data_IF_717840002698
#
_entry.id   IF_717840002698
#
_cell.length_a   1.000
_cell.length_b   1.000
_cell.length_c   1.000
_cell.angle_alpha   90.00
_cell.angle_beta   90.00
_cell.angle_gamma   90.00
#
_symmetry.space_group_name_H-M   'P 1'
#
loop_
_entity.id
_entity.type
_entity.pdbx_description
1 polymer ?
#
# COMPACT_ATOMS: atom_id res chain seq x y z
N UNK A 1 -50.07 28.21 10.81
CA UNK A 1 -49.48 27.29 11.21
C UNK A 1 -48.00 27.02 10.69
N UNK A 2 -47.40 27.64 11.20
CA UNK A 2 -46.04 28.11 11.62
C UNK A 2 -45.00 26.71 11.67
N UNK A 3 -44.29 26.48 10.49
CA UNK A 3 -43.06 25.40 10.31
C UNK A 3 -41.98 25.69 11.06
N UNK A 4 -41.99 25.13 11.99
CA UNK A 4 -40.75 25.07 12.58
C UNK A 4 -39.18 24.08 11.85
N UNK A 5 -38.80 25.18 11.57
CA UNK A 5 -37.56 24.48 11.00
C UNK A 5 -36.46 23.84 11.96
N UNK A 6 -36.46 22.49 12.02
CA UNK A 6 -35.36 21.78 12.77
C UNK A 6 -34.17 22.50 12.53
N UNK A 7 -33.59 23.09 13.41
CA UNK A 7 -31.98 23.33 13.68
C UNK A 7 -31.70 21.82 13.56
N UNK A 8 -30.67 22.11 12.48
CA UNK A 8 -29.63 20.60 12.09
C UNK A 8 -28.95 20.37 13.17
N UNK A 9 -28.71 19.45 13.64
CA UNK A 9 -28.16 19.10 14.95
C UNK A 9 -26.48 19.82 14.82
N UNK A 10 -26.19 20.32 16.48
CA UNK A 10 -24.30 20.86 16.22
C UNK A 10 -23.72 19.96 15.65
N UNK A 11 -23.55 18.37 15.89
CA UNK A 11 -22.64 17.45 15.90
C UNK A 11 -22.67 16.99 14.39
N UNK A 12 -23.69 17.31 13.49
CA UNK A 12 -24.01 17.10 11.60
C UNK A 12 -23.24 18.49 11.29
N UNK A 13 -23.15 19.62 11.99
CA UNK A 13 -22.43 21.09 11.52
C UNK A 13 -20.93 20.93 11.21
N UNK A 14 -20.54 20.53 12.37
CA UNK A 14 -19.10 20.21 12.88
C UNK A 14 -18.37 18.90 12.49
N UNK A 15 -19.11 17.94 11.95
CA UNK A 15 -18.51 16.84 10.85
C UNK A 15 -18.32 17.66 9.51
N UNK A 16 -19.71 18.02 9.21
CA UNK A 16 -19.48 19.04 7.65
C UNK A 16 -18.02 20.16 7.94
N UNK A 17 -18.55 20.65 9.16
CA UNK A 17 -17.09 22.00 8.88
C UNK A 17 -15.59 21.00 9.01
N UNK A 18 -15.62 20.18 10.30
CA UNK A 18 -14.16 19.22 10.05
C UNK A 18 -13.76 18.65 8.51
N UNK A 19 -15.10 18.09 7.65
CA UNK A 19 -14.90 17.24 6.34
C UNK A 19 -14.35 18.34 5.65
N UNK A 20 -15.33 19.85 5.61
CA UNK A 20 -14.48 20.81 4.59
C UNK A 20 -12.84 20.91 5.09
N UNK A 21 -13.07 21.26 6.22
CA UNK A 21 -10.99 21.35 6.11
C UNK A 21 -9.82 20.29 6.13
N UNK A 22 -11.16 18.93 5.66
CA UNK A 22 -9.86 18.03 5.58
C UNK A 22 -9.94 17.61 3.58
N UNK A 23 -10.96 18.17 3.01
CA UNK A 23 -11.43 18.39 1.77
C UNK A 23 -10.42 19.32 0.83
N UNK A 24 -9.83 20.76 1.82
CA UNK A 24 -9.37 21.67 1.60
C UNK A 24 -7.52 21.27 1.85
N UNK A 25 -7.21 20.31 2.46
CA UNK A 25 -6.17 20.36 2.75
C UNK A 25 -5.79 21.46 3.88
N UNK A 26 -6.61 21.31 4.00
CA UNK A 26 -6.16 22.43 5.81
C UNK A 26 -5.97 21.69 7.36
N UNK A 27 -6.12 19.96 6.95
CA UNK A 27 -5.83 18.99 7.69
C UNK A 27 -5.07 17.98 6.74
N UNK A 28 -4.26 18.01 6.97
CA UNK A 28 -3.37 17.21 5.88
C UNK A 28 -3.77 15.54 5.95
N UNK A 29 -3.66 14.65 4.94
CA UNK A 29 -3.46 12.87 5.41
C UNK A 29 -2.47 12.69 6.48
N UNK A 30 -2.66 11.94 7.23
CA UNK A 30 -1.33 11.71 8.18
C UNK A 30 -1.20 12.60 9.59
N UNK A 31 -2.12 13.79 9.29
CA UNK A 31 -1.51 15.03 10.58
C UNK A 31 -2.73 14.60 11.62
N UNK A 32 -1.94 14.85 12.84
CA UNK A 32 -2.98 14.79 14.33
C UNK A 32 -3.83 15.50 13.99
N UNK A 33 -5.52 14.83 14.17
CA UNK A 33 -6.18 15.84 14.36
C UNK A 33 -6.26 17.05 15.63
N UNK A 34 -7.05 17.70 15.30
CA UNK A 34 -7.14 18.83 16.87
C UNK A 34 -8.05 17.24 17.97
N UNK A 35 -7.57 17.46 19.07
CA UNK A 35 -8.25 16.79 20.15
C UNK A 35 -9.42 17.12 20.52
N UNK A 36 -10.20 16.37 21.19
CA UNK A 36 -11.84 16.69 21.60
C UNK A 36 -11.50 18.06 22.35
N UNK A 37 -10.65 18.06 22.80
CA UNK A 37 -10.51 19.49 24.13
C UNK A 37 -10.50 20.43 23.70
N UNK A 38 -9.71 20.96 22.00
CA UNK A 38 -9.67 21.81 21.71
C UNK A 38 -10.89 21.99 20.41
N UNK A 39 -11.11 21.09 20.00
CA UNK A 39 -12.45 21.12 19.39
C UNK A 39 -14.07 21.47 20.25
N UNK A 40 -14.20 20.74 21.74
CA UNK A 40 -15.16 21.55 22.65
C UNK A 40 -14.81 23.35 22.67
N UNK A 41 -13.61 23.63 22.62
CA UNK A 41 -12.95 24.99 22.67
C UNK A 41 -13.36 25.72 21.33
N UNK A 42 -13.49 24.95 20.30
CA UNK A 42 -13.17 25.70 18.83
C UNK A 42 -14.78 26.20 18.62
N UNK A 43 -15.54 25.13 18.61
CA UNK A 43 -17.02 25.04 18.78
C UNK A 43 -17.78 25.21 19.38
N UNK A 44 -17.56 25.35 21.06
CA UNK A 44 -17.96 26.11 21.92
C UNK A 44 -19.44 24.92 22.35
N UNK A 45 -19.32 23.54 22.49
CA UNK A 45 -20.03 22.57 22.57
C UNK A 45 -20.23 22.02 23.31
N UNK A 46 -20.84 21.30 23.54
CA UNK A 46 -20.68 19.54 25.11
C UNK A 46 -19.91 18.53 24.10
N UNK A 47 -18.55 18.35 25.23
CA UNK A 47 -17.84 17.29 24.80
C UNK A 47 -18.31 15.93 24.08
N UNK A 48 -19.13 15.33 24.64
CA UNK A 48 -19.97 14.41 23.90
C UNK A 48 -20.99 14.52 22.08
N UNK A 49 -21.14 15.98 21.98
CA UNK A 49 -21.18 16.26 20.75
C UNK A 49 -20.18 16.09 20.15
N UNK A 50 -18.68 16.59 20.26
CA UNK A 50 -17.21 16.52 19.31
C UNK A 50 -17.57 14.83 19.62
N UNK A 51 -17.47 14.28 20.11
CA UNK A 51 -17.20 12.79 20.23
C UNK A 51 -18.17 12.38 19.41
N UNK A 52 -19.62 12.17 19.09
CA UNK A 52 -20.67 12.01 18.11
C UNK A 52 -20.10 12.46 16.74
N UNK A 53 -19.46 13.74 16.69
CA UNK A 53 -19.04 14.39 15.02
C UNK A 53 -17.71 13.24 14.94
N UNK A 54 -17.34 13.16 16.05
CA UNK A 54 -15.69 12.10 15.34
C UNK A 54 -16.34 10.78 14.83
N UNK A 55 -16.99 10.51 15.29
CA UNK A 55 -17.73 9.36 14.88
C UNK A 55 -18.26 9.14 13.97
N UNK A 56 -18.79 10.02 13.50
CA UNK A 56 -19.33 10.30 11.90
C UNK A 56 -17.90 10.63 11.00
N UNK A 57 -17.14 11.04 11.31
CA UNK A 57 -16.26 11.29 10.45
C UNK A 57 -15.15 9.64 10.64
N UNK A 58 -15.35 9.00 11.48
CA UNK A 58 -14.22 7.98 11.64
C UNK A 58 -15.36 6.80 10.91
N UNK A 59 -16.75 6.76 11.05
CA UNK A 59 -17.53 5.73 10.32
C UNK A 59 -17.31 6.16 8.70
N UNK A 60 -17.29 7.33 8.05
CA UNK A 60 -17.17 7.79 6.68
C UNK A 60 -15.26 7.71 6.72
N UNK A 61 -14.84 6.93 7.37
CA UNK A 61 -13.29 6.87 7.05
C UNK A 61 -12.08 8.00 6.61
N UNK A 62 -12.43 9.19 7.07
CA UNK A 62 -11.97 10.53 7.35
C UNK A 62 -10.67 10.46 7.85
N UNK A 63 -10.76 9.81 9.11
CA UNK A 63 -9.94 9.53 10.55
C UNK A 63 -9.77 8.64 10.94
N UNK A 64 -8.69 8.23 11.65
CA UNK A 64 -8.51 7.24 12.35
C UNK A 64 -8.23 7.32 13.75
N UNK A 65 -9.15 6.45 14.84
CA UNK A 65 -8.64 6.64 15.99
C UNK A 65 -7.23 5.57 16.71
N UNK A 66 -6.46 5.86 17.42
CA UNK A 66 -5.76 5.35 18.01
C UNK A 66 -5.51 5.22 19.33
N UNK A 67 -5.29 3.90 19.96
CA UNK A 67 -5.41 4.02 21.18
C UNK A 67 -3.60 3.37 22.06
N UNK A 68 -3.65 3.90 22.87
CA UNK A 68 -2.43 4.28 23.87
C UNK A 68 -1.47 5.26 23.99
N UNK A 69 -0.53 5.10 24.13
CA UNK A 69 0.52 5.96 25.00
C UNK A 69 0.57 7.37 23.58
N UNK A 70 1.44 6.58 22.45
CA UNK A 70 0.69 7.34 20.99
C UNK A 70 -0.32 7.40 20.57
N UNK A 71 -1.34 7.69 21.45
CA UNK A 71 -2.54 7.70 20.76
C UNK A 71 -3.19 9.10 20.09
N UNK A 72 -4.22 8.43 19.79
CA UNK A 72 -4.64 10.10 19.42
C UNK A 72 -5.71 9.80 17.66
N UNK A 73 -6.24 11.19 17.50
CA UNK A 73 -7.16 10.90 16.17
C UNK A 73 -6.17 11.61 15.03
N UNK A 74 -5.95 10.84 13.94
CA UNK A 74 -5.36 11.65 12.69
C UNK A 74 -5.93 11.40 11.65
N UNK A 75 -5.89 12.45 10.56
CA UNK A 75 -6.49 12.32 9.42
C UNK A 75 -6.27 10.97 8.66
N UNK A 76 -7.07 10.10 8.08
CA UNK A 76 -6.85 9.04 7.23
C UNK A 76 -6.09 9.11 6.15
N UNK A 77 -4.85 8.67 5.79
CA UNK A 77 -4.22 8.34 4.77
C UNK A 77 -4.92 7.32 3.78
N UNK A 78 -5.23 7.62 2.81
CA UNK A 78 -6.11 6.97 2.16
C UNK A 78 -4.61 6.44 1.33
N UNK A 79 -4.00 4.86 1.95
CA UNK A 79 -3.29 3.93 1.38
C UNK A 79 -3.35 4.33 -0.55
N UNK A 80 -2.21 4.65 -1.32
CA UNK A 80 -2.83 4.78 -2.56
C UNK A 80 -2.85 3.18 -3.42
N UNK A 81 -3.29 2.88 -4.56
CA UNK A 81 -4.02 2.18 -5.21
C UNK A 81 -2.30 1.38 -5.85
N UNK A 82 -2.26 -0.07 -5.49
CA UNK A 82 -0.93 -0.06 -6.38
C UNK A 82 -1.88 -1.74 -6.90
N UNK A 83 -1.21 -1.73 -8.37
CA UNK A 83 -1.70 -2.31 -9.67
C UNK A 83 -0.97 -3.62 -9.32
N UNK A 84 -1.31 -4.88 -9.14
CA UNK A 84 -0.68 -6.51 -9.59
C UNK A 84 -0.26 -6.42 -11.02
N UNK A 85 -1.42 -6.27 -12.15
CA UNK A 85 -1.61 -6.54 -13.47
C UNK A 85 -0.59 -5.69 -14.32
N UNK A 86 0.57 -4.48 -13.27
CA UNK A 86 1.52 -3.70 -14.21
C UNK A 86 2.83 -4.58 -13.47
N UNK A 87 3.53 -4.44 -14.94
CA UNK A 87 5.40 -5.39 -15.14
C UNK A 87 5.55 -4.49 -13.80
N UNK A 88 5.44 -3.30 -13.43
CA UNK A 88 6.71 -2.55 -12.38
C UNK A 88 6.23 -2.79 -11.14
N UNK A 89 7.26 -2.72 -10.19
CA UNK A 89 7.74 -2.65 -9.49
C UNK A 89 6.38 -2.23 -7.75
N UNK A 90 6.12 -2.27 -6.95
CA UNK A 90 5.34 -1.33 -6.50
C UNK A 90 5.99 -0.45 -5.76
N UNK A 91 7.47 -0.46 -5.85
CA UNK A 91 7.98 0.70 -5.43
C UNK A 91 8.60 1.76 -6.87
N UNK A 92 8.35 0.90 -8.11
CA UNK A 92 8.24 1.67 -9.25
C UNK A 92 6.88 2.68 -9.15
N UNK A 93 5.77 2.16 -8.70
CA UNK A 93 4.73 2.66 -8.74
C UNK A 93 3.96 3.28 -8.04
N UNK A 94 4.61 3.85 -6.57
CA UNK A 94 4.53 4.80 -5.44
C UNK A 94 5.45 5.94 -6.15
N UNK A 95 6.81 5.43 -6.82
CA UNK A 95 7.63 6.94 -7.21
C UNK A 95 6.80 7.40 -8.21
N UNK A 96 6.21 6.98 -9.09
CA UNK A 96 5.41 7.10 -10.08
C UNK A 96 4.38 8.20 -9.50
N UNK A 97 3.49 7.82 -8.70
CA UNK A 97 3.09 8.44 -8.17
C UNK A 97 3.24 10.01 -6.84
N UNK A 98 4.70 10.12 -7.00
CA UNK A 98 4.89 11.60 -6.25
C UNK A 98 5.30 11.38 -5.09
N UNK A 99 5.50 9.58 -4.65
CA UNK A 99 6.43 9.36 -3.02
C UNK A 99 7.54 9.45 -3.38
N UNK A 100 8.51 9.86 -2.64
CA UNK A 100 10.45 9.89 -2.70
C UNK A 100 10.48 8.60 -2.28
N UNK A 101 11.31 7.67 -3.40
CA UNK A 101 11.71 6.52 -2.83
C UNK A 101 12.52 6.42 -2.67
N UNK A 102 13.36 5.34 -2.00
CA UNK A 102 15.13 5.39 -1.83
C UNK A 102 15.06 3.56 -1.52
N UNK A 103 15.95 3.29 -1.68
CA UNK A 103 16.51 1.62 -1.72
C UNK A 103 17.56 1.51 -0.32
N UNK A 104 17.65 1.04 0.28
CA UNK A 104 18.88 0.52 1.24
C UNK A 104 19.12 -1.08 1.12
N UNK A 105 20.32 -1.41 0.62
CA UNK A 105 20.48 -2.89 0.20
C UNK A 105 20.99 -3.24 1.98
N UNK A 106 20.31 -4.48 2.19
CA UNK A 106 20.77 -4.84 3.47
C UNK A 106 21.56 -6.28 3.71
N UNK A 107 21.74 -7.26 2.50
CA UNK A 107 22.43 -7.96 2.41
C UNK A 107 22.41 -8.38 1.07
N UNK A 108 23.86 -8.88 0.67
CA UNK A 108 23.82 -8.99 -0.04
C UNK A 108 25.20 -10.79 -0.06
N UNK A 109 24.35 -12.02 -0.35
CA UNK A 109 25.17 -13.02 -0.19
C UNK A 109 25.08 -14.46 -1.02
N UNK A 110 26.38 -15.46 -1.15
CA UNK A 110 26.22 -16.29 -2.10
C UNK A 110 25.67 -17.02 -1.59
N UNK A 111 25.00 -17.77 -1.27
CA UNK A 111 24.64 -19.02 -0.59
C UNK A 111 23.17 -20.37 -1.17
N UNK A 112 23.76 -21.55 -0.80
CA UNK A 112 22.61 -22.66 -1.45
C UNK A 112 21.81 -22.08 -1.30
N UNK A 113 20.91 -22.62 -2.65
CA UNK A 113 18.82 -22.39 -2.68
C UNK A 113 17.98 -23.10 -1.82
N UNK A 114 17.54 -22.41 -0.96
CA UNK A 114 16.44 -23.48 0.06
C UNK A 114 15.78 -24.33 -0.65
N UNK A 115 15.29 -25.71 -0.46
CA UNK A 115 14.55 -26.44 -0.84
C UNK A 115 13.82 -26.11 -1.65
N UNK A 116 12.39 -24.93 -0.83
CA UNK A 116 11.48 -24.87 -1.27
C UNK A 116 11.25 -23.68 -2.63
N UNK A 117 12.70 -22.79 -2.29
CA UNK A 117 12.63 -22.04 -3.61
C UNK A 117 13.69 -22.80 -4.70
N UNK A 118 14.57 -23.52 -4.60
CA UNK A 118 14.82 -24.82 -5.87
C UNK A 118 14.10 -25.06 -6.40
N UNK A 119 13.03 -25.67 -5.40
CA UNK A 119 11.34 -26.39 -6.57
C UNK A 119 11.09 -25.50 -7.53
N UNK A 120 10.77 -24.34 -6.97
CA UNK A 120 10.00 -23.07 -7.16
C UNK A 120 11.00 -22.96 -8.38
N UNK A 121 12.22 -22.58 -8.90
CA UNK A 121 12.99 -22.00 -9.88
C UNK A 121 13.88 -23.49 -10.53
N UNK A 122 13.59 -24.34 -10.43
CA UNK A 122 13.52 -25.49 -11.08
C UNK A 122 14.49 -26.07 -11.12
N UNK A 123 16.15 -26.08 -10.24
CA UNK A 123 16.91 -25.80 -9.93
C UNK A 123 17.36 -26.57 -8.75
N UNK A 124 18.35 -27.18 -8.65
CA UNK A 124 19.40 -28.53 -7.68
C UNK A 124 19.31 -27.67 -6.28
N UNK A 125 19.15 -28.03 -5.06
CA UNK A 125 19.06 -27.18 -3.96
C UNK A 125 20.74 -27.45 -3.67
N UNK A 126 21.73 -27.96 -4.17
CA UNK A 126 23.32 -27.57 -4.07
C UNK A 126 23.55 -26.35 -5.39
N UNK A 127 22.87 -25.42 -5.75
CA UNK A 127 22.64 -24.60 -7.13
C UNK A 127 22.98 -23.39 -6.14
N UNK A 128 24.49 -22.75 -6.01
CA UNK A 128 24.66 -21.08 -5.41
C UNK A 128 23.56 -19.76 -6.00
N UNK A 129 23.18 -19.36 -5.47
CA UNK A 129 22.44 -18.43 -5.60
C UNK A 129 22.71 -16.71 -4.47
N UNK A 130 22.30 -15.71 -5.89
CA UNK A 130 22.86 -14.83 -4.91
C UNK A 130 21.59 -14.71 -4.00
N UNK A 131 21.31 -14.22 -2.83
CA UNK A 131 20.40 -14.07 -2.01
C UNK A 131 20.60 -12.38 -1.36
N UNK A 132 19.84 -11.52 -2.33
CA UNK A 132 19.88 -10.04 -2.40
C UNK A 132 18.22 -9.44 -1.12
N UNK A 133 18.75 -9.06 -0.20
CA UNK A 133 17.90 -8.24 0.83
C UNK A 133 17.54 -7.05 0.76
N UNK A 134 17.13 -6.36 0.31
CA UNK A 134 16.70 -5.00 -0.02
C UNK A 134 15.60 -4.35 0.83
N UNK A 135 15.52 -2.93 1.21
CA UNK A 135 14.36 -2.32 2.14
C UNK A 135 14.06 -1.10 1.54
N UNK A 136 13.00 -0.76 0.70
CA UNK A 136 12.12 0.17 0.53
C UNK A 136 11.95 1.20 1.88
N UNK A 137 12.71 2.50 1.19
CA UNK A 137 11.86 3.76 2.44
C UNK A 137 11.44 4.77 1.41
N UNK A 138 9.85 4.71 1.64
CA UNK A 138 9.34 5.42 1.08
C UNK A 138 8.71 7.22 1.77
N UNK A 139 8.49 7.85 1.63
CA UNK A 139 8.85 9.12 2.59
C UNK A 139 9.02 9.03 3.59
N UNK A 140 10.42 8.75 3.68
CA UNK A 140 11.43 8.53 4.59
C UNK A 140 10.95 7.53 6.01
N UNK A 141 10.24 6.90 5.50
CA UNK A 141 9.27 5.28 6.37
C UNK A 141 9.84 4.13 5.66
N UNK A 142 10.03 2.96 6.47
CA UNK A 142 10.30 1.47 5.96
C UNK A 142 8.92 1.17 5.39
N UNK A 143 8.77 0.57 4.45
CA UNK A 143 7.92 0.40 3.76
C UNK A 143 7.42 -1.07 3.20
N UNK A 144 8.58 -1.70 2.41
CA UNK A 144 9.05 -2.99 1.86
C UNK A 144 10.24 -3.55 2.17
N UNK A 145 10.30 -5.00 2.41
CA UNK A 145 11.50 -5.65 2.51
C UNK A 145 11.13 -6.75 1.63
N UNK A 146 12.45 -6.81 0.59
CA UNK A 146 12.37 -7.42 -0.43
C UNK A 146 13.04 -8.26 -0.39
N UNK A 147 13.45 -9.58 -1.00
CA UNK A 147 14.46 -10.74 -1.06
C UNK A 147 14.22 -11.25 -2.07
N UNK A 148 15.59 -11.18 -3.22
CA UNK A 148 15.70 -12.30 -4.33
C UNK A 148 16.41 -13.21 -4.04
N UNK A 149 16.09 -14.63 -4.65
CA UNK A 149 17.13 -15.60 -4.69
C UNK A 149 17.37 -15.26 -6.29
N UNK A 150 18.49 -15.29 -6.86
CA UNK A 150 19.06 -15.26 -8.60
C UNK A 150 20.09 -16.38 -8.44
N UNK A 151 19.67 -17.53 -9.41
CA UNK A 151 20.91 -18.23 -9.29
C UNK A 151 22.41 -17.65 -9.40
N UNK A 152 23.42 -17.67 -9.38
CA UNK A 152 24.82 -17.18 -9.77
C UNK A 152 25.50 -17.04 -11.07
N UNK A 153 24.83 -18.79 -11.71
CA UNK A 153 25.51 -18.95 -13.23
C UNK A 153 24.58 -18.42 -14.05
N UNK A 154 23.12 -17.50 -13.48
CA UNK A 154 22.24 -16.92 -14.79
C UNK A 154 22.92 -15.33 -14.45
N UNK A 155 23.41 -14.73 -13.03
CA UNK A 155 23.77 -13.79 -13.31
C UNK A 155 25.09 -13.13 -12.19
N UNK A 156 26.24 -13.42 -12.75
CA UNK A 156 27.47 -14.58 -12.17
C UNK A 156 27.95 -12.66 -11.68
N UNK A 157 27.97 -12.02 -11.98
CA UNK A 157 28.49 -10.49 -11.09
C UNK A 157 27.89 -9.46 -11.02
N UNK A 158 26.03 -10.55 -10.43
CA UNK A 158 25.05 -9.26 -10.37
C UNK A 158 25.62 -8.65 -8.60
N UNK A 159 26.29 -9.14 -7.80
CA UNK A 159 26.95 -8.45 -6.45
C UNK A 159 27.85 -7.46 -7.15
N UNK A 160 28.45 -6.76 -8.13
CA UNK A 160 29.35 -6.06 -8.18
C UNK A 160 28.68 -4.46 -8.59
N UNK A 161 27.09 -4.86 -9.35
CA UNK A 161 26.34 -3.63 -9.69
C UNK A 161 25.97 -2.80 -8.40
N UNK A 162 25.39 -1.50 -8.31
CA UNK A 162 24.62 -0.96 -7.87
C UNK A 162 23.26 -1.51 -7.48
N UNK A 163 22.98 -2.65 -5.98
CA UNK A 163 21.49 -3.04 -6.30
C UNK A 163 20.79 -2.33 -5.61
N UNK A 164 20.86 -0.92 -5.46
CA UNK A 164 20.41 0.24 -4.84
C UNK A 164 19.09 0.43 -6.64
N UNK A 165 19.73 0.80 -7.49
CA UNK A 165 18.92 0.34 -8.79
C UNK A 165 17.89 -0.30 -8.77
N UNK A 166 16.94 -0.31 -9.85
CA UNK A 166 15.84 -1.54 -10.50
C UNK A 166 16.46 -2.86 -10.08
N UNK A 167 16.68 -3.63 -9.73
CA UNK A 167 17.20 -4.83 -10.11
C UNK A 167 17.07 -5.64 -11.69
N UNK A 168 15.76 -5.82 -11.83
CA UNK A 168 14.85 -5.71 -13.25
C UNK A 168 16.08 -5.46 -14.37
N UNK A 169 16.25 -3.62 -14.06
CA UNK A 169 17.29 -3.17 -15.38
C UNK A 169 18.49 -3.86 -15.23
N UNK A 170 19.24 -3.70 -14.16
CA UNK A 170 20.56 -4.76 -13.81
C UNK A 170 20.37 -6.34 -14.51
N UNK A 171 19.17 -7.16 -14.30
CA UNK A 171 19.07 -8.24 -15.05
C UNK A 171 19.01 -8.31 -16.27
N UNK A 172 18.54 -7.38 -16.96
CA UNK A 172 17.97 -7.05 -18.10
C UNK A 172 19.79 -6.97 -18.82
N UNK A 173 20.48 -6.32 -18.21
CA UNK A 173 22.49 -6.90 -19.14
C UNK A 173 22.87 -8.47 -18.93
N UNK A 174 22.01 -8.93 -18.51
CA UNK A 174 22.15 -10.62 -18.45
C UNK A 174 20.80 -11.63 -19.18
N UNK A 175 20.56 -10.84 -19.91
CA UNK A 175 19.20 -11.13 -20.74
C UNK A 175 18.01 -11.69 -20.30
N UNK A 176 17.99 -11.61 -18.68
CA UNK A 176 16.94 -12.05 -17.85
C UNK A 176 16.15 -10.74 -17.42
N UNK A 177 15.26 -10.59 -19.04
CA UNK A 177 13.83 -9.99 -19.19
C UNK A 177 12.62 -10.89 -18.58
N UNK A 178 11.37 -10.21 -17.68
CA UNK A 178 10.85 -10.80 -17.32
C UNK A 178 9.37 -11.11 -18.46
N UNK A 179 8.96 -12.09 -19.14
CA UNK A 179 7.95 -12.00 -20.27
C UNK A 179 6.69 -12.89 -19.56
N UNK A 180 7.10 -13.26 -18.19
CA UNK A 180 5.63 -13.88 -17.04
C UNK A 180 6.32 -13.89 -15.95
N UNK A 181 5.39 -13.32 -15.37
CA UNK A 181 5.14 -13.10 -14.27
C UNK A 181 3.92 -13.98 -13.04
N UNK A 182 4.75 -14.95 -12.45
CA UNK A 182 3.57 -15.06 -11.43
C UNK A 182 3.86 -15.33 -10.54
N UNK A 183 2.27 -14.46 -9.48
CA UNK A 183 2.42 -14.01 -8.16
C UNK A 183 1.26 -14.88 -7.65
N UNK A 184 1.87 -14.80 -6.38
CA UNK A 184 0.69 -14.92 -5.06
C UNK A 184 0.80 -13.80 -3.76
N UNK A 185 -0.19 -13.54 -3.52
CA UNK A 185 -0.18 -12.85 -2.06
C UNK A 185 -1.26 -13.08 -1.31
N UNK A 186 -0.78 -12.89 0.17
CA UNK A 186 -1.02 -13.49 1.23
C UNK A 186 -0.92 -12.70 2.48
N UNK A 187 -1.98 -12.49 3.59
CA UNK A 187 -1.95 -11.94 4.79
C UNK A 187 -0.72 -12.42 6.12
N UNK A 188 0.03 -11.52 6.80
CA UNK A 188 0.97 -12.29 7.51
C UNK A 188 1.19 -11.39 8.55
N UNK A 189 2.14 -12.01 9.73
CA UNK A 189 2.31 -11.16 10.54
C UNK A 189 4.08 -10.88 10.66
N UNK A 190 4.50 -9.55 11.06
CA UNK A 190 5.81 -9.39 11.12
C UNK A 190 6.84 -10.11 11.71
N UNK A 191 7.58 -10.62 10.71
CA UNK A 191 8.66 -12.02 11.43
C UNK A 191 9.89 -10.78 12.42
N UNK A 192 10.41 -11.54 13.20
CA UNK A 192 11.89 -10.96 13.75
C UNK A 192 12.17 -10.18 12.99
N UNK A 193 13.13 -10.42 11.77
CA UNK A 193 13.66 -9.37 11.37
C UNK A 193 12.63 -8.28 10.24
N UNK A 194 11.35 -8.98 10.01
CA UNK A 194 10.76 -7.44 9.25
C UNK A 194 10.56 -6.47 10.30
N UNK A 195 10.26 -7.09 11.75
CA UNK A 195 9.76 -6.33 13.01
C UNK A 195 11.00 -5.11 12.70
N UNK A 196 12.52 -5.32 13.03
CA UNK A 196 13.22 -4.46 13.24
C UNK A 196 13.52 -3.98 11.51
N UNK A 197 13.40 -4.13 10.16
CA UNK A 197 13.90 -3.35 9.19
C UNK A 197 12.37 -2.27 9.14
N UNK A 198 11.17 -2.85 9.41
CA UNK A 198 10.23 -1.97 9.15
C UNK A 198 9.89 -1.09 9.85
N UNK A 199 10.31 -1.51 11.35
CA UNK A 199 10.17 -0.46 12.34
C UNK A 199 8.69 -1.03 13.08
N UNK A 200 8.20 -2.16 13.12
CA UNK A 200 6.87 -2.56 13.14
C UNK A 200 6.83 -3.38 14.48
N UNK A 201 5.29 -3.54 15.00
CA UNK A 201 5.38 -4.23 16.11
C UNK A 201 5.21 -6.01 15.28
N UNK A 202 5.20 -7.00 16.00
CA UNK A 202 5.08 -8.40 15.97
C UNK A 202 3.30 -8.68 15.15
N UNK A 203 2.69 -8.01 15.92
CA UNK A 203 1.28 -7.94 15.60
C UNK A 203 0.98 -6.85 14.04
N UNK A 204 1.38 -6.33 13.65
CA UNK A 204 1.70 -5.37 12.28
C UNK A 204 1.05 -6.38 11.43
N UNK A 205 -0.11 -6.39 10.65
CA UNK A 205 -0.07 -6.39 9.19
C UNK A 205 0.65 -6.68 8.24
N UNK A 206 0.81 -7.55 7.26
CA UNK A 206 1.84 -7.27 6.27
C UNK A 206 0.74 -7.72 4.73
N UNK A 207 1.03 -7.12 3.85
CA UNK A 207 0.97 -8.18 2.59
C UNK A 207 2.46 -8.61 2.26
N UNK A 208 2.30 -10.21 2.11
CA UNK A 208 3.19 -11.29 1.77
C UNK A 208 3.33 -11.22 0.14
N UNK A 209 4.27 -11.01 -0.73
CA UNK A 209 4.24 -11.52 -2.18
C UNK A 209 5.21 -12.50 -1.87
N UNK A 210 4.80 -13.51 -3.16
CA UNK A 210 5.70 -14.37 -3.60
C UNK A 210 5.79 -14.12 -4.95
N UNK A 211 6.86 -13.78 -5.63
CA UNK A 211 6.83 -13.96 -7.21
C UNK A 211 8.23 -14.88 -7.72
N UNK A 212 7.55 -15.60 -8.78
CA UNK A 212 8.22 -16.13 -10.09
C UNK A 212 8.64 -15.56 -10.97
N UNK A 213 9.66 -15.14 -11.31
CA UNK A 213 9.89 -14.42 -13.23
C UNK A 213 10.72 -15.41 -14.25
N UNK A 214 9.66 -15.26 -15.19
CA UNK A 214 10.71 -16.13 -16.38
C UNK A 214 11.07 -15.12 -16.98
N UNK A 215 11.49 -15.69 -18.18
CA UNK A 215 12.21 -15.35 -19.33
C UNK A 215 11.82 -15.91 -20.16
N UNK A 216 12.09 -15.21 -21.71
CA UNK A 216 11.73 -15.52 -23.30
C UNK A 216 11.84 -17.49 -23.25
N UNK A 217 12.84 -17.74 -22.87
CA UNK A 217 12.60 -19.24 -22.92
C UNK A 217 11.87 -19.73 -21.99
N UNK A 218 11.17 -19.33 -20.91
CA UNK A 218 10.12 -20.25 -19.91
C UNK A 218 11.10 -20.73 -18.80
N UNK A 219 12.49 -20.46 -18.72
CA UNK A 219 13.02 -20.50 -17.51
C UNK A 219 13.04 -19.49 -16.24
N UNK A 220 12.72 -20.01 -14.95
CA UNK A 220 12.58 -19.50 -14.05
C UNK A 220 13.72 -18.68 -13.63
N UNK A 221 14.24 -17.55 -13.65
CA UNK A 221 15.45 -16.71 -13.19
C UNK A 221 15.22 -16.25 -12.26
N UNK A 222 14.24 -16.34 -11.46
CA UNK A 222 14.41 -14.92 -10.05
C UNK A 222 13.14 -15.84 -9.24
N UNK A 223 13.12 -16.02 -7.78
CA UNK A 223 12.44 -16.04 -7.09
C UNK A 223 12.15 -14.66 -5.70
N UNK A 224 11.37 -13.73 -5.50
CA UNK A 224 11.54 -12.84 -5.12
C UNK A 224 10.27 -12.97 -3.85
N UNK A 225 10.57 -12.84 -2.91
CA UNK A 225 9.78 -12.66 -2.17
C UNK A 225 9.84 -10.57 -1.33
N UNK A 226 8.28 -10.53 -1.15
CA UNK A 226 8.33 -8.97 -1.02
C UNK A 226 7.01 -9.28 0.05
N UNK A 227 7.49 -8.79 1.81
CA UNK A 227 6.81 -8.01 2.68
C UNK A 227 6.84 -6.24 3.06
N UNK A 228 5.14 -6.25 2.45
CA UNK A 228 4.48 -4.68 2.20
C UNK A 228 3.59 -5.06 3.74
N UNK A 229 3.94 -3.45 4.15
CA UNK A 229 3.17 -2.88 5.45
C UNK A 229 1.87 -2.53 5.16
N UNK A 230 0.53 -3.01 5.83
CA UNK A 230 -0.81 -2.85 4.72
C UNK A 230 -1.13 -1.51 5.08
N UNK A 231 -0.93 -1.15 5.86
CA UNK A 231 -0.66 0.43 6.11
C UNK A 231 -0.52 1.67 5.43
N UNK A 232 0.66 0.76 4.58
CA UNK A 232 1.32 2.11 3.55
C UNK A 232 0.22 1.86 2.27
N UNK A 233 -0.32 0.77 1.89
CA UNK A 233 -0.91 0.73 0.33
C UNK A 233 -2.13 -0.30 -0.12
N UNK A 234 -2.86 0.38 -0.70
CA UNK A 234 -3.69 -0.94 -0.84
C UNK A 234 -3.68 -2.02 -2.14
N UNK A 235 -4.11 -2.89 -2.50
CA UNK A 235 -3.60 -3.57 -3.35
C UNK A 235 -4.71 -4.07 -4.78
N UNK A 236 -4.46 -3.59 -6.34
CA UNK A 236 -5.69 -3.90 -6.50
C UNK A 236 -5.38 -4.49 -7.62
N UNK A 237 -6.34 -5.81 -8.08
CA UNK A 237 -6.34 -6.19 -9.63
C UNK A 237 -7.24 -6.03 -10.28
N UNK A 238 -6.93 -5.84 -11.39
CA UNK A 238 -7.93 -5.08 -12.39
C UNK A 238 -8.23 -5.84 -13.26
N UNK A 239 -9.15 -6.68 -13.73
CA UNK A 239 -9.50 -7.62 -14.65
C UNK A 239 -10.27 -7.20 -15.73
N UNK A 240 -9.92 -7.18 -17.25
CA UNK A 240 -10.61 -6.67 -18.09
C UNK A 240 -10.61 -4.83 -18.56
N UNK A 241 -11.36 -4.56 -19.27
CA UNK A 241 -11.50 -3.06 -19.68
C UNK A 241 -12.46 -2.26 -18.72
N UNK A 242 -12.35 -1.63 -18.16
CA UNK A 242 -13.51 -0.83 -17.83
C UNK A 242 -13.92 0.12 -18.43
N UNK A 243 -15.41 -0.53 -18.91
CA UNK A 243 -16.79 -0.14 -19.93
C UNK A 243 -16.62 1.42 -19.28
N UNK A 244 -16.23 2.80 -20.64
CA UNK A 244 -16.68 4.14 -20.34
C UNK A 244 -17.75 4.33 -19.53
N UNK A 245 -18.11 5.07 -18.81
CA UNK A 245 -19.06 5.20 -18.06
C UNK A 245 -20.32 6.00 -19.07
N UNK A 246 -21.76 5.13 -19.27
CA UNK A 246 -22.38 5.44 -20.36
C UNK A 246 -23.04 6.37 -19.58
N UNK A 247 -23.21 7.83 -20.38
CA UNK A 247 -24.76 8.59 -20.06
C UNK A 247 -25.76 7.84 -18.90
N UNK A 248 -26.17 8.31 -17.93
CA UNK A 248 -27.37 7.93 -17.36
C UNK A 248 -28.20 8.88 -18.35
N UNK A 249 -29.08 8.05 -19.07
CA UNK A 249 -30.25 8.43 -19.57
C UNK A 249 -31.22 9.08 -19.05
N UNK A 250 -31.60 10.17 -18.80
CA UNK A 250 -33.12 10.84 -18.15
C UNK A 250 -34.12 9.62 -18.37
N UNK A 251 -34.60 8.96 -17.37
CA UNK A 251 -35.94 8.34 -17.79
C UNK A 251 -36.79 9.21 -17.75
N UNK A 252 -37.26 9.18 -19.15
CA UNK A 252 -38.73 9.71 -19.59
C UNK A 252 -39.91 9.61 -19.26
N UNK A 253 -40.05 10.39 -18.42
CA UNK A 253 -41.43 10.68 -17.58
C UNK A 253 -42.42 10.44 -18.46
N UNK A 254 -42.68 9.02 -18.05
CA UNK A 254 -44.28 8.41 -18.58
C UNK A 254 -45.35 9.59 -18.74
N UNK A 255 -45.51 10.51 -19.86
CA UNK A 255 -46.57 11.25 -19.80
C UNK A 255 -48.33 10.29 -19.53
N UNK A 256 -48.90 10.41 -18.54
CA UNK A 256 -50.14 9.76 -18.90
C UNK A 256 -51.19 10.62 -19.67
N UNK A 257 -51.65 9.55 -20.29
CA UNK A 257 -52.49 10.13 -21.39
C UNK A 257 -54.22 10.39 -20.63
N UNK A 258 -54.84 11.60 -20.17
CA UNK A 258 -56.08 11.68 -19.71
C UNK A 258 -56.90 11.07 -20.50
N UNK A 259 -57.95 10.23 -20.43
CA UNK A 259 -59.15 9.44 -20.33
C UNK A 259 -60.12 10.71 -21.00
#
# INVERSE_FOLDING_TARGET
>A
MTSQSRKRPAYLLISDALRDKIERNELEPGQRFPTERELVREFHVARMTVRHALDILEDEGLIDRRRGRSGGTYVRTVPPTLSLTKKDSIATQLRERGHETTVRVVSVNKTHVPKHVAAALGVNNATYAWDIKRLFIVDGKPVIVSRYTIPVDMAPELNQHDLREPILNILAGYDLQPVFKRESMSAATARTEEQKLLGVSRSHPLLRFVRLLKNETGVVFAYVEESLRSDIANVEVVLGEDPAPQPVQPRDGGAGKPA
#
